data_IF_776431139026
#
_entry.id   IF_776431139026
#
_cell.length_a   1.000
_cell.length_b   1.000
_cell.length_c   1.000
_cell.angle_alpha   90.00
_cell.angle_beta   90.00
_cell.angle_gamma   90.00
#
_symmetry.space_group_name_H-M   'P 1'
#
loop_
_entity.id
_entity.type
_entity.pdbx_description
1 polymer ?
#
# COMPACT_ATOMS: atom_id res chain seq x y z
N UNK A 1 33.10 -27.58 7.56
CA UNK A 1 32.21 -28.14 6.37
C UNK A 1 30.99 -29.42 6.54
N UNK A 2 29.67 -28.62 6.75
CA UNK A 2 28.71 -28.96 7.30
C UNK A 2 27.22 -29.38 6.09
N UNK A 3 27.54 -30.79 5.22
CA UNK A 3 26.62 -30.99 4.10
C UNK A 3 25.34 -31.27 5.50
N UNK A 4 24.50 -30.48 5.74
CA UNK A 4 23.44 -31.35 6.17
C UNK A 4 22.18 -30.53 4.72
N UNK A 5 22.34 -31.22 3.45
CA UNK A 5 21.58 -31.32 2.78
C UNK A 5 20.81 -33.15 2.68
N UNK A 6 20.04 -33.39 3.32
CA UNK A 6 19.77 -34.46 3.52
C UNK A 6 18.63 -34.45 1.85
N UNK A 7 18.79 -35.06 1.14
CA UNK A 7 18.49 -34.99 -0.23
C UNK A 7 17.14 -35.77 0.14
N UNK A 8 16.11 -35.31 -0.25
CA UNK A 8 14.62 -35.83 -0.63
C UNK A 8 14.24 -36.80 -1.42
N UNK A 9 14.31 -37.90 -0.92
CA UNK A 9 13.44 -39.01 -1.57
C UNK A 9 12.52 -38.60 -2.86
N UNK A 10 12.85 -39.18 -4.46
CA UNK A 10 11.88 -38.81 -5.17
C UNK A 10 11.16 -40.20 -5.24
N UNK A 11 10.38 -40.28 -4.30
CA UNK A 11 9.04 -41.34 -4.70
C UNK A 11 7.92 -41.07 -5.55
N UNK A 12 8.09 -41.59 -6.58
CA UNK A 12 7.19 -41.76 -7.37
C UNK A 12 5.95 -41.58 -7.40
N UNK A 13 5.51 -41.82 -5.99
CA UNK A 13 4.26 -41.42 -5.61
C UNK A 13 4.00 -40.05 -5.18
N UNK A 14 4.86 -38.96 -5.34
CA UNK A 14 4.11 -37.88 -5.33
C UNK A 14 3.93 -37.38 -6.60
N UNK A 15 4.35 -38.14 -7.99
CA UNK A 15 4.75 -37.34 -9.28
C UNK A 15 3.22 -37.43 -9.82
N UNK A 16 2.64 -38.61 -9.14
CA UNK A 16 1.45 -38.99 -9.79
C UNK A 16 -0.08 -38.23 -8.71
N UNK A 17 0.37 -37.71 -7.64
CA UNK A 17 -0.53 -36.78 -6.71
C UNK A 17 -0.42 -35.63 -7.45
N UNK A 18 0.47 -35.28 -8.02
CA UNK A 18 0.76 -33.74 -8.31
C UNK A 18 0.61 -33.89 -9.81
N UNK A 19 0.58 -35.11 -10.93
CA UNK A 19 0.17 -35.01 -12.21
C UNK A 19 -1.95 -34.99 -11.81
N UNK A 20 -2.19 -35.50 -10.74
CA UNK A 20 -3.72 -35.39 -10.96
C UNK A 20 -4.55 -34.23 -10.26
N UNK A 21 -3.49 -33.47 -9.33
CA UNK A 21 -3.77 -32.22 -9.05
C UNK A 21 -4.01 -31.03 -10.18
N UNK A 22 -3.21 -31.14 -11.08
CA UNK A 22 -2.45 -30.27 -12.40
C UNK A 22 -4.01 -30.70 -13.56
N UNK A 23 -4.06 -32.10 -13.54
CA UNK A 23 -5.51 -32.33 -14.35
C UNK A 23 -6.74 -31.90 -13.89
N UNK A 24 -6.65 -32.04 -12.55
CA UNK A 24 -8.32 -31.08 -12.23
C UNK A 24 -8.25 -29.61 -12.13
N UNK A 25 -6.70 -29.15 -11.61
CA UNK A 25 -7.30 -27.91 -11.99
C UNK A 25 -7.21 -27.64 -13.50
N UNK A 26 -6.94 -27.81 -14.56
CA UNK A 26 -7.04 -27.82 -15.80
C UNK A 26 -8.76 -28.17 -15.75
N UNK A 27 -8.94 -29.24 -15.81
CA UNK A 27 -10.20 -29.43 -16.08
C UNK A 27 -11.09 -28.25 -15.75
N UNK A 28 -11.03 -27.64 -14.61
CA UNK A 28 -11.50 -26.93 -13.72
C UNK A 28 -11.75 -25.85 -14.61
N UNK A 29 -10.56 -24.96 -15.18
CA UNK A 29 -10.24 -23.77 -15.52
C UNK A 29 -11.19 -24.07 -17.23
N UNK A 30 -11.10 -25.15 -18.07
CA UNK A 30 -11.63 -25.40 -19.28
C UNK A 30 -13.02 -25.60 -18.80
N UNK A 31 -13.54 -25.47 -17.89
CA UNK A 31 -15.27 -25.17 -17.66
C UNK A 31 -15.54 -24.31 -17.02
N UNK A 32 -14.96 -23.10 -16.65
CA UNK A 32 -14.73 -21.91 -16.64
C UNK A 32 -14.97 -21.11 -17.90
N UNK A 33 -13.76 -21.02 -18.78
CA UNK A 33 -14.06 -20.46 -19.87
C UNK A 33 -15.06 -21.16 -20.86
N UNK A 34 -15.44 -22.28 -20.51
CA UNK A 34 -16.91 -22.99 -21.90
C UNK A 34 -18.22 -22.09 -20.83
N UNK A 35 -18.21 -21.71 -19.55
CA UNK A 35 -19.23 -20.97 -19.19
C UNK A 35 -19.10 -19.86 -19.85
N UNK A 36 -18.01 -19.13 -19.61
CA UNK A 36 -17.55 -17.49 -19.74
C UNK A 36 -18.11 -17.55 -21.23
N UNK A 37 -18.05 -18.24 -22.04
CA UNK A 37 -18.07 -18.21 -23.52
C UNK A 37 -19.71 -18.31 -24.10
N UNK A 38 -20.44 -19.28 -23.16
CA UNK A 38 -21.44 -19.20 -23.54
C UNK A 38 -22.91 -17.85 -23.12
N UNK A 39 -21.69 -17.15 -22.63
CA UNK A 39 -22.72 -16.04 -22.55
C UNK A 39 -22.64 -14.40 -23.28
N UNK A 40 -21.79 -14.62 -24.68
CA UNK A 40 -22.08 -13.56 -25.70
C UNK A 40 -22.98 -13.73 -26.45
N UNK A 41 -23.99 -12.49 -27.28
CA UNK A 41 -24.35 -12.48 -27.98
C UNK A 41 -24.05 -12.55 -29.33
N UNK A 42 -24.12 -13.63 -30.21
CA UNK A 42 -23.48 -13.79 -31.55
C UNK A 42 -24.75 -13.29 -32.80
N UNK A 43 -24.69 -12.24 -33.40
CA UNK A 43 -25.13 -12.57 -34.71
C UNK A 43 -24.32 -11.47 -35.42
N UNK A 44 -23.30 -11.93 -36.28
CA UNK A 44 -23.71 -12.32 -37.68
C UNK A 44 -23.55 -10.95 -38.44
N UNK A 45 -22.53 -11.10 -39.15
CA UNK A 45 -22.15 -9.09 -39.98
C UNK A 45 -23.09 -10.30 -41.37
N UNK A 46 -23.21 -8.92 -42.12
CA UNK A 46 -23.02 -8.69 -43.56
C UNK A 46 -22.43 -7.58 -44.64
N UNK A 47 -21.72 -7.76 -45.09
CA UNK A 47 -21.12 -6.73 -46.31
C UNK A 47 -22.38 -6.45 -46.83
N UNK A 48 -22.67 -5.24 -47.51
CA UNK A 48 -23.47 -4.81 -48.77
C UNK A 48 -22.92 -3.19 -49.09
N UNK A 49 -22.40 -2.84 -49.96
CA UNK A 49 -21.97 -1.84 -51.05
C UNK A 49 -23.17 -0.97 -51.57
N UNK A 50 -23.12 0.18 -51.09
CA UNK A 50 -24.07 1.25 -52.18
C UNK A 50 -25.31 1.21 -51.40
N UNK A 51 -26.48 2.07 -51.44
CA UNK A 51 -26.51 3.27 -52.12
C UNK A 51 -27.23 4.64 -51.29
N UNK A 52 -26.73 5.93 -51.45
CA UNK A 52 -27.83 7.47 -50.92
C UNK A 52 -29.38 6.79 -50.70
N UNK A 53 -29.50 6.88 -49.64
CA UNK A 53 -30.75 8.01 -49.08
C UNK A 53 -30.83 8.51 -48.06
N UNK A 54 -31.31 9.83 -48.33
CA UNK A 54 -31.24 10.61 -46.97
C UNK A 54 -32.62 10.36 -46.09
N UNK A 55 -32.18 10.29 -44.68
CA UNK A 55 -33.57 10.77 -43.85
C UNK A 55 -32.47 10.61 -42.59
N UNK A 56 -33.00 11.78 -41.52
CA UNK A 56 -32.62 12.58 -40.38
C UNK A 56 -33.30 11.49 -39.42
N UNK A 57 -31.74 11.10 -38.66
CA UNK A 57 -32.16 10.05 -37.30
C UNK A 57 -31.01 10.68 -36.51
N UNK A 58 -30.74 11.50 -35.53
CA UNK A 58 -30.07 11.71 -34.31
C UNK A 58 -29.97 11.01 -33.24
N UNK A 59 -29.40 9.84 -33.51
CA UNK A 59 -29.19 8.76 -32.33
C UNK A 59 -28.40 9.54 -30.89
N UNK A 60 -28.79 10.00 -30.01
CA UNK A 60 -28.65 9.97 -28.98
C UNK A 60 -27.73 9.04 -28.58
N UNK A 61 -26.54 8.60 -28.86
CA UNK A 61 -25.33 8.04 -28.27
C UNK A 61 -25.42 8.32 -26.72
N UNK A 62 -26.12 7.87 -25.85
CA UNK A 62 -26.53 7.56 -24.59
C UNK A 62 -24.97 7.47 -23.69
N UNK A 63 -24.65 7.92 -22.85
CA UNK A 63 -22.97 7.84 -22.22
C UNK A 63 -23.31 6.80 -21.67
N UNK A 64 -22.61 5.56 -21.86
CA UNK A 64 -22.25 4.21 -21.04
C UNK A 64 -21.97 4.77 -20.19
N UNK A 65 -22.68 5.02 -18.83
CA UNK A 65 -22.61 5.23 -17.48
C UNK A 65 -21.94 3.38 -16.70
N UNK A 66 -20.58 4.32 -16.96
CA UNK A 66 -19.16 3.36 -16.22
C UNK A 66 -19.64 3.43 -15.02
N UNK A 67 -20.39 2.49 -14.17
CA UNK A 67 -21.18 2.47 -12.41
C UNK A 67 -19.70 2.92 -12.25
N UNK A 68 -18.95 3.69 -11.86
CA UNK A 68 -17.87 4.00 -10.66
C UNK A 68 -18.13 3.75 -9.55
N UNK A 69 -17.76 2.43 -8.91
CA UNK A 69 -17.39 1.89 -7.58
C UNK A 69 -16.83 3.06 -7.10
N UNK A 70 -17.53 3.36 -6.50
CA UNK A 70 -16.80 4.70 -5.11
C UNK A 70 -15.94 4.14 -4.08
N UNK A 71 -14.70 3.79 -4.35
CA UNK A 71 -13.97 3.33 -3.49
C UNK A 71 -13.69 3.85 -2.20
N UNK A 72 -13.92 3.51 -0.99
CA UNK A 72 -13.54 3.96 0.32
C UNK A 72 -12.40 4.98 0.26
N UNK A 73 -12.69 6.54 0.25
CA UNK A 73 -11.69 7.12 0.40
C UNK A 73 -10.49 7.22 1.17
N UNK A 74 -9.56 7.07 1.17
CA UNK A 74 -8.28 6.45 2.47
C UNK A 74 -8.03 7.31 2.76
N UNK A 75 -8.07 7.55 4.21
CA UNK A 75 -7.65 9.00 5.02
C UNK A 75 -6.32 9.24 5.13
N UNK A 76 -6.46 10.69 4.92
CA UNK A 76 -4.80 11.02 5.50
C UNK A 76 -4.21 10.85 6.51
N UNK A 77 -3.22 10.49 6.61
CA UNK A 77 -2.25 9.74 7.33
C UNK A 77 -2.26 11.28 8.26
N UNK A 78 -2.07 11.19 9.66
CA UNK A 78 -1.92 11.53 10.78
C UNK A 78 -0.86 11.69 11.76
N UNK A 79 0.16 12.94 12.08
CA UNK A 79 0.98 13.27 12.48
C UNK A 79 1.09 14.18 14.06
N UNK A 80 1.35 13.01 14.89
CA UNK A 80 1.06 14.10 16.48
C UNK A 80 2.93 14.35 16.88
N UNK A 81 3.65 14.49 15.98
CA UNK A 81 5.14 14.98 16.49
C UNK A 81 5.95 13.33 17.56
N UNK A 82 5.28 12.34 17.81
CA UNK A 82 6.27 11.50 17.97
C UNK A 82 7.39 10.98 17.11
N UNK A 83 8.26 10.67 17.52
CA UNK A 83 9.46 10.60 17.12
C UNK A 83 9.48 9.10 16.13
N UNK A 84 8.68 8.03 16.77
CA UNK A 84 8.71 6.45 16.60
C UNK A 84 7.68 6.61 15.24
N UNK A 85 7.13 7.80 15.14
CA UNK A 85 5.96 7.36 13.91
C UNK A 85 6.21 8.23 12.53
N UNK A 86 7.47 9.35 13.40
CA UNK A 86 8.12 9.62 12.00
C UNK A 86 7.92 9.47 10.33
N UNK A 87 8.84 8.37 10.49
CA UNK A 87 9.16 7.78 9.27
C UNK A 87 7.86 7.37 8.32
N UNK A 88 7.03 6.63 9.39
CA UNK A 88 5.81 5.70 8.59
C UNK A 88 5.25 6.59 8.28
N UNK A 89 4.79 8.31 8.46
CA UNK A 89 4.25 9.43 8.44
C UNK A 89 4.66 10.05 7.17
N UNK A 90 5.98 10.34 6.94
CA UNK A 90 6.65 10.88 5.96
C UNK A 90 6.41 10.02 4.74
N UNK A 91 6.71 8.94 4.69
CA UNK A 91 6.46 8.10 3.89
C UNK A 91 5.16 8.07 3.27
N UNK A 92 4.25 7.66 4.13
CA UNK A 92 2.87 7.64 3.53
C UNK A 92 2.15 9.39 3.05
N UNK A 93 2.78 10.24 3.74
CA UNK A 93 2.06 11.35 3.57
C UNK A 93 2.85 11.84 2.14
N UNK A 94 4.37 11.68 1.64
CA UNK A 94 4.88 11.37 0.67
C UNK A 94 4.36 11.25 -1.16
N UNK A 95 4.07 9.83 -0.57
CA UNK A 95 2.99 8.90 -1.73
C UNK A 95 1.48 9.37 -1.93
N UNK A 96 0.76 9.93 -0.97
CA UNK A 96 -0.36 10.22 -1.43
C UNK A 96 -0.40 11.77 -1.46
N UNK A 97 0.87 12.69 -1.31
CA UNK A 97 0.64 14.32 -1.65
C UNK A 97 1.79 14.67 -2.53
N UNK A 98 2.67 14.65 -1.28
CA UNK A 98 4.11 15.04 -1.96
C UNK A 98 4.48 14.94 -3.13
N UNK A 99 4.22 13.50 -3.83
CA UNK A 99 4.52 12.96 -5.22
C UNK A 99 3.73 13.13 -6.18
N UNK A 100 2.72 13.72 -5.76
CA UNK A 100 1.42 14.32 -6.62
C UNK A 100 1.65 15.49 -7.78
N UNK A 101 1.82 15.61 -8.91
CA UNK A 101 2.18 16.38 -9.86
C UNK A 101 1.41 17.48 -9.88
N UNK A 102 -0.44 17.25 -9.81
CA UNK A 102 -1.44 17.63 -10.19
C UNK A 102 -1.73 18.65 -8.94
N UNK A 103 -1.26 18.09 -7.86
CA UNK A 103 -1.41 19.27 -6.84
C UNK A 103 -0.61 20.44 -6.84
N UNK A 104 -1.26 21.21 -6.20
CA UNK A 104 -0.36 22.73 -6.21
C UNK A 104 0.42 22.97 -4.78
N UNK A 105 1.89 23.79 -4.65
CA UNK A 105 2.46 23.74 -3.20
C UNK A 105 1.00 24.22 -1.98
N UNK A 106 0.12 24.87 -2.70
CA UNK A 106 -0.90 25.82 -1.60
C UNK A 106 -1.04 24.39 -1.20
N UNK A 107 -2.11 23.96 -2.27
CA UNK A 107 -3.19 22.72 -1.81
C UNK A 107 -2.20 21.31 -0.85
N UNK A 108 -0.75 21.45 -1.45
CA UNK A 108 -0.03 20.58 -0.47
C UNK A 108 0.50 20.67 1.30
N UNK A 109 0.53 22.30 1.02
CA UNK A 109 0.47 22.25 2.26
C UNK A 109 -0.92 23.01 3.07
N UNK A 110 -1.89 22.48 2.75
CA UNK A 110 -3.40 22.62 3.31
C UNK A 110 -3.18 21.12 3.31
N UNK A 111 -3.19 20.47 3.03
CA UNK A 111 -3.35 18.81 3.04
C UNK A 111 -2.28 18.74 4.19
N UNK A 112 -1.13 18.65 3.98
CA UNK A 112 0.07 19.20 5.15
C UNK A 112 -0.42 18.97 6.84
N UNK A 113 -0.90 20.62 6.69
CA UNK A 113 -1.87 21.49 8.44
C UNK A 113 -2.70 20.21 8.33
N UNK A 114 -3.43 19.74 7.38
CA UNK A 114 -4.50 18.74 8.00
C UNK A 114 -3.88 17.78 8.82
N UNK A 115 -2.88 17.33 7.81
CA UNK A 115 -2.15 15.80 8.75
C UNK A 115 -1.94 15.78 10.03
N UNK A 116 -1.57 16.83 10.36
CA UNK A 116 -0.29 17.55 11.24
C UNK A 116 -1.64 17.82 12.70
N UNK A 117 -1.27 17.02 13.84
CA UNK A 117 -1.86 17.15 15.09
C UNK A 117 -1.09 17.15 15.97
N UNK A 118 -1.39 17.70 17.38
CA UNK A 118 -0.44 17.55 18.83
C UNK A 118 0.66 18.80 18.44
N UNK A 119 1.55 18.18 18.86
CA UNK A 119 3.18 19.25 18.31
C UNK A 119 3.42 19.20 17.03
N UNK A 120 3.22 18.58 16.39
CA UNK A 120 3.58 18.99 15.10
C UNK A 120 2.49 19.85 14.30
N UNK A 121 1.61 20.00 14.44
CA UNK A 121 1.27 21.32 13.73
C UNK A 121 1.71 22.97 14.33
N UNK A 122 2.08 22.75 15.73
CA UNK A 122 2.76 24.09 16.74
C UNK A 122 3.76 24.38 16.19
N UNK A 123 4.88 23.19 15.56
CA UNK A 123 5.89 23.63 14.40
C UNK A 123 5.65 24.25 13.10
N UNK A 124 4.43 23.96 12.45
CA UNK A 124 4.50 25.07 11.10
C UNK A 124 3.46 25.83 11.12
N UNK A 125 3.24 26.35 12.40
CA UNK A 125 1.42 26.92 12.89
C UNK A 125 2.27 28.71 12.29
N UNK A 126 3.16 28.97 12.36
CA UNK A 126 3.85 30.12 11.65
C UNK A 126 3.87 30.27 10.20
N UNK A 127 3.96 29.78 9.09
CA UNK A 127 3.60 29.86 7.91
C UNK A 127 2.04 29.82 7.40
N UNK A 128 2.28 30.90 6.88
CA UNK A 128 0.42 31.38 5.93
C UNK A 128 0.40 30.32 4.83
N UNK A 129 -0.23 30.04 4.49
CA UNK A 129 -0.88 29.02 3.64
C UNK A 129 -0.73 30.07 2.29
N UNK A 130 0.31 29.61 1.68
CA UNK A 130 1.24 30.45 0.48
C UNK A 130 2.25 29.21 -0.34
N UNK A 131 1.88 29.38 -1.74
CA UNK A 131 2.75 28.12 -2.42
C UNK A 131 4.32 28.38 -2.33
N UNK A 132 4.60 29.24 -1.89
CA UNK A 132 6.36 29.02 -1.12
C UNK A 132 6.79 28.49 0.50
N UNK A 133 5.53 28.56 1.12
CA UNK A 133 5.52 27.97 2.49
C UNK A 133 5.45 26.46 2.64
N UNK A 134 4.92 25.94 1.52
CA UNK A 134 5.16 24.22 1.75
C UNK A 134 6.43 23.74 1.58
N UNK A 135 7.35 24.23 0.78
CA UNK A 135 9.08 23.53 1.11
C UNK A 135 9.61 23.89 2.38
N UNK A 136 9.25 25.42 2.94
CA UNK A 136 9.60 25.91 3.92
C UNK A 136 9.53 24.93 4.93
N UNK A 137 7.73 24.36 4.99
CA UNK A 137 7.31 23.46 6.28
C UNK A 137 7.40 22.57 6.34
N UNK A 138 8.09 21.41 5.02
CA UNK A 138 7.73 20.42 4.91
C UNK A 138 9.88 20.45 5.58
N UNK A 139 10.91 21.49 5.12
CA UNK A 139 12.11 20.91 5.58
C UNK A 139 11.90 21.28 7.62
N UNK A 140 11.08 22.06 7.43
CA UNK A 140 11.21 22.60 9.30
C UNK A 140 10.70 21.23 9.96
N UNK A 141 9.54 19.97 9.30
CA UNK A 141 9.75 18.99 9.67
C UNK A 141 10.58 18.25 9.79
N UNK A 142 10.75 18.01 8.66
CA UNK A 142 12.27 16.71 8.77
C UNK A 142 13.77 17.20 9.49
N UNK A 143 13.62 18.79 9.81
CA UNK A 143 14.95 19.13 10.36
C UNK A 143 14.62 18.46 11.93
N UNK A 144 13.09 19.29 12.15
CA UNK A 144 12.39 18.83 13.67
C UNK A 144 12.32 17.07 14.05
N UNK A 145 12.02 16.32 13.13
CA UNK A 145 11.90 14.66 13.36
C UNK A 145 12.85 13.59 13.06
N UNK A 146 13.47 14.24 11.68
CA UNK A 146 14.70 13.22 11.41
C UNK A 146 15.85 13.65 11.84
N UNK A 147 15.79 13.92 12.87
CA UNK A 147 17.24 13.11 13.69
C UNK A 147 17.32 11.80 14.11
N UNK A 148 18.67 11.17 13.09
CA UNK A 148 18.87 10.11 12.95
C UNK A 148 18.87 9.41 14.40
N UNK A 149 20.09 10.40 15.45
CA UNK A 149 20.13 9.65 16.74
C UNK A 149 18.92 9.30 17.73
N UNK A 150 18.12 10.43 17.40
CA UNK A 150 17.05 10.13 18.19
C UNK A 150 16.07 9.58 17.75
N UNK A 151 15.28 9.33 16.54
CA UNK A 151 14.72 8.11 16.15
C UNK A 151 15.65 6.56 16.85
N UNK A 152 16.39 6.59 16.19
CA UNK A 152 17.38 5.35 16.21
C UNK A 152 17.07 5.01 18.07
N UNK A 153 17.59 5.85 19.40
CA UNK A 153 17.37 6.07 20.54
C UNK A 153 15.94 5.54 20.93
N UNK A 154 15.18 6.29 20.43
CA UNK A 154 13.70 6.29 20.57
C UNK A 154 13.29 4.90 20.61
N UNK A 155 13.39 4.09 19.34
CA UNK A 155 13.38 2.83 18.74
C UNK A 155 13.75 1.54 20.03
N UNK A 156 15.14 1.88 20.23
CA UNK A 156 15.81 1.12 21.12
C UNK A 156 15.24 1.02 22.42
N UNK A 157 14.67 2.06 22.63
CA UNK A 157 14.09 2.62 24.28
C UNK A 157 12.92 1.79 24.37
N UNK A 158 12.23 1.93 23.18
CA UNK A 158 10.78 1.17 22.94
C UNK A 158 10.73 -0.13 23.06
N UNK A 159 12.02 -1.01 22.26
CA UNK A 159 12.10 -2.08 22.38
C UNK A 159 12.44 -2.73 23.67
N UNK A 160 13.26 -2.01 24.20
CA UNK A 160 13.63 -2.04 25.97
C UNK A 160 12.67 -1.74 26.84
N UNK A 161 11.28 -1.22 26.76
CA UNK A 161 10.52 -1.06 27.65
C UNK A 161 9.53 -1.75 27.11
N UNK A 162 9.35 -2.48 26.46
CA UNK A 162 7.94 -3.75 25.98
C UNK A 162 7.95 -4.35 27.62
N UNK A 163 6.41 -4.52 27.84
CA UNK A 163 6.02 -5.29 28.96
C UNK A 163 6.70 -6.68 28.97
N UNK A 164 6.14 -6.93 30.15
CA UNK A 164 6.80 -8.12 30.48
C UNK A 164 5.34 -8.93 30.19
N UNK A 165 5.38 -10.06 29.86
CA UNK A 165 3.75 -10.77 30.10
C UNK A 165 3.31 -11.88 31.05
N UNK A 166 2.96 -11.13 31.91
CA UNK A 166 2.09 -11.91 33.66
C UNK A 166 1.80 -13.18 32.95
N UNK A 167 1.41 -13.63 32.11
CA UNK A 167 0.96 -14.77 31.41
C UNK A 167 0.75 -15.43 30.27
N UNK A 168 1.39 -15.91 30.11
CA UNK A 168 2.01 -16.61 28.44
C UNK A 168 -0.05 -16.97 27.67
N UNK A 169 0.57 -15.98 26.30
CA UNK A 169 -1.03 -16.20 25.62
C UNK A 169 -0.44 -15.99 24.32
N UNK A 170 -0.94 -16.66 23.25
CA UNK A 170 -0.89 -16.27 21.71
C UNK A 170 -1.11 -15.15 21.51
N UNK A 171 -1.88 -14.36 21.69
CA UNK A 171 -2.25 -12.85 21.56
C UNK A 171 -0.98 -12.02 22.32
N UNK A 172 -0.92 -11.98 23.20
CA UNK A 172 0.55 -11.66 23.93
C UNK A 172 1.64 -11.74 23.11
N UNK A 173 2.04 -13.07 23.01
CA UNK A 173 3.36 -12.90 22.25
C UNK A 173 3.45 -13.00 21.04
N UNK A 174 2.27 -12.79 20.15
CA UNK A 174 2.17 -12.42 18.87
C UNK A 174 2.20 -10.58 18.82
N UNK A 175 1.52 -10.22 19.84
CA UNK A 175 1.17 -8.59 19.63
C UNK A 175 3.16 -8.19 20.24
N UNK A 176 3.94 -8.69 21.44
CA UNK A 176 4.76 -8.45 21.88
C UNK A 176 5.84 -8.99 20.54
N UNK A 177 5.64 -9.43 19.91
CA UNK A 177 6.50 -10.12 18.44
C UNK A 177 6.31 -9.27 17.09
N UNK A 178 5.20 -8.87 17.21
CA UNK A 178 4.84 -7.79 15.76
C UNK A 178 5.62 -6.32 16.27
N UNK A 179 5.28 -5.42 17.36
CA UNK A 179 5.86 -4.01 17.94
C UNK A 179 7.04 -4.56 17.99
N UNK A 180 7.83 -5.60 18.12
CA UNK A 180 9.40 -5.63 18.23
C UNK A 180 10.09 -5.49 17.00
N UNK A 181 9.03 -6.20 15.94
CA UNK A 181 9.43 -6.61 14.28
C UNK A 181 9.24 -4.96 13.72
N UNK A 182 7.89 -4.12 14.52
CA UNK A 182 7.98 -2.97 13.78
C UNK A 182 9.02 -1.81 14.27
N UNK A 183 9.88 -2.00 15.36
CA UNK A 183 10.81 -1.29 16.15
C UNK A 183 11.90 -1.45 15.06
N UNK A 184 12.46 -2.79 15.02
CA UNK A 184 13.62 -3.39 14.33
C UNK A 184 13.34 -3.29 12.66
N UNK A 185 12.37 -3.20 12.10
CA UNK A 185 12.28 -2.80 10.56
C UNK A 185 12.71 -0.80 10.62
N UNK A 186 12.12 -0.45 12.03
CA UNK A 186 11.96 1.33 11.47
C UNK A 186 13.63 1.47 11.88
N UNK A 187 14.64 0.59 12.62
CA UNK A 187 15.93 0.55 12.83
C UNK A 187 17.05 0.01 11.72
N UNK A 188 16.32 -0.77 10.81
CA UNK A 188 16.76 -1.11 9.75
C UNK A 188 16.53 -0.05 8.42
N UNK A 189 15.32 0.79 8.31
CA UNK A 189 15.24 1.40 7.67
C UNK A 189 16.45 3.27 8.29
N UNK A 190 16.47 3.08 9.30
CA UNK A 190 17.46 4.18 9.96
C UNK A 190 18.77 3.66 9.62
N UNK A 191 19.32 2.63 8.55
CA UNK A 191 20.66 1.90 7.90
C UNK A 191 21.52 1.23 9.77
N UNK A 192 20.53 0.98 10.59
CA UNK A 192 20.85 -0.13 11.78
C UNK A 192 20.18 -1.92 11.24
N UNK A 193 21.56 -2.13 10.74
CA UNK A 193 21.41 -3.90 10.11
C UNK A 193 21.62 -4.27 11.58
N UNK A 194 20.62 -5.63 11.78
CA UNK A 194 20.28 -6.39 13.03
C UNK A 194 20.95 -7.46 12.00
N UNK A 195 22.45 -7.64 12.59
CA UNK A 195 22.96 -8.50 12.38
C UNK A 195 22.42 -10.32 12.37
N UNK A 196 21.15 -10.17 12.80
CA UNK A 196 20.52 -11.48 12.72
C UNK A 196 20.39 -12.01 10.98
N UNK A 197 21.23 -12.71 10.28
CA UNK A 197 21.30 -13.93 9.96
C UNK A 197 20.86 -15.33 10.21
#
# INVERSE_FOLDING_TARGET
HNDELAVLNPSDGHQAEFANIQDRFYAIASKIESVANVAGPSRAGASISSEETRDDNVEVVAPIKRRRIKLPETPLPTFDGKYENWLSFKNAFHSMIGSQTDLTDIDKLHYLKSALVGDAVSKIRIFAIDGINYANAWELLQRSYEVKRILISRHLSLILSLPALDKESTSGLTKLADDTQQHVASLNALGISSGLK
#
